data_IF_868612826882
#
_entry.id   IF_868612826882
#
_cell.length_a   1.000
_cell.length_b   1.000
_cell.length_c   1.000
_cell.angle_alpha   90.00
_cell.angle_beta   90.00
_cell.angle_gamma   90.00
#
_symmetry.space_group_name_H-M   'P 1'
#
loop_
_entity.id
_entity.type
_entity.pdbx_description
1 polymer ?
#
# COMPACT_ATOMS: atom_id res chain seq x y z
N UNK A 1 -5.14 -29.87 -4.51
CA UNK A 1 -5.23 -28.87 -3.76
C UNK A 1 -6.33 -28.16 -4.64
N UNK A 2 -7.52 -27.94 -4.10
CA UNK A 2 -8.16 -27.22 -4.74
C UNK A 2 -8.51 -26.01 -4.57
N UNK A 3 -6.95 -25.19 -4.73
CA UNK A 3 -6.96 -23.31 -4.20
C UNK A 3 -7.25 -22.68 -5.76
N UNK A 4 -8.54 -21.90 -5.58
CA UNK A 4 -9.06 -20.95 -6.44
C UNK A 4 -8.90 -19.89 -6.01
N UNK A 5 -7.90 -18.57 -6.46
CA UNK A 5 -7.77 -17.53 -5.66
C UNK A 5 -8.97 -16.83 -5.75
N UNK A 6 -8.45 -15.64 -4.66
CA UNK A 6 -9.39 -14.73 -4.69
C UNK A 6 -9.22 -13.37 -5.15
N UNK A 7 -9.43 -13.50 -6.86
CA UNK A 7 -8.96 -12.31 -7.53
C UNK A 7 -9.28 -10.91 -7.40
N UNK A 8 -10.49 -11.26 -6.85
CA UNK A 8 -11.02 -9.73 -6.50
C UNK A 8 -10.23 -9.19 -5.52
N UNK A 9 -10.20 -9.59 -3.83
CA UNK A 9 -9.08 -9.56 -2.62
C UNK A 9 -7.40 -8.75 -3.31
N UNK A 10 -7.61 -9.23 -4.30
CA UNK A 10 -6.05 -9.55 -5.13
C UNK A 10 -5.76 -7.85 -5.60
N UNK A 11 -6.80 -7.88 -6.63
CA UNK A 11 -6.96 -6.57 -7.44
C UNK A 11 -7.50 -5.38 -6.93
N UNK A 12 -7.98 -5.43 -5.13
CA UNK A 12 -8.97 -4.46 -4.72
C UNK A 12 -7.09 -3.79 -4.07
N UNK A 13 -6.28 -5.07 -3.45
CA UNK A 13 -4.75 -5.02 -2.80
C UNK A 13 -4.16 -4.27 -3.74
N UNK A 14 -3.77 -5.01 -4.88
CA UNK A 14 -3.32 -4.15 -5.56
C UNK A 14 -3.74 -2.97 -6.52
N UNK A 15 -4.41 -2.65 -6.38
CA UNK A 15 -4.80 -1.20 -6.83
C UNK A 15 -5.54 -0.19 -6.18
N UNK A 16 -4.91 -0.33 -4.51
CA UNK A 16 -4.57 0.40 -3.33
C UNK A 16 -3.61 1.19 -2.94
N UNK A 17 -3.71 2.32 -3.06
CA UNK A 17 -2.29 2.95 -2.52
C UNK A 17 -1.67 2.97 -1.23
N UNK A 18 -0.82 2.60 -1.25
CA UNK A 18 0.46 2.32 -0.39
C UNK A 18 2.00 2.42 0.03
N UNK A 19 2.63 3.54 -0.78
CA UNK A 19 4.13 4.20 -1.07
C UNK A 19 4.13 3.44 0.64
N UNK A 20 5.52 3.92 0.74
CA UNK A 20 6.12 4.09 1.90
C UNK A 20 5.65 4.95 2.96
N UNK A 21 5.09 5.34 4.10
CA UNK A 21 4.38 6.04 4.78
C UNK A 21 3.12 6.52 4.91
N UNK A 22 2.34 5.84 3.86
CA UNK A 22 1.25 6.19 3.11
C UNK A 22 0.45 4.69 3.13
N UNK A 23 0.83 3.73 3.62
CA UNK A 23 0.43 1.88 3.66
C UNK A 23 -1.53 2.42 3.90
N UNK A 24 -2.06 3.35 4.39
CA UNK A 24 -3.29 3.59 4.91
C UNK A 24 -4.51 2.47 4.10
N UNK A 25 -4.45 2.72 3.04
CA UNK A 25 -5.29 2.08 1.72
C UNK A 25 -5.08 1.01 1.80
N UNK A 26 -4.12 0.39 1.67
CA UNK A 26 -3.36 -0.99 1.11
C UNK A 26 -3.72 -2.09 2.53
N UNK A 27 -3.39 -1.85 3.72
CA UNK A 27 -3.17 -2.15 5.47
C UNK A 27 -5.22 -2.00 5.34
N UNK A 28 -5.80 -1.26 4.95
CA UNK A 28 -6.90 -1.22 5.34
C UNK A 28 -7.92 -2.14 4.69
N UNK A 29 -7.72 -2.47 2.99
CA UNK A 29 -8.28 -3.65 2.23
C UNK A 29 -7.57 -5.02 2.64
N UNK A 30 -6.55 -4.92 3.53
CA UNK A 30 -6.31 -6.33 4.15
C UNK A 30 -6.74 -6.71 5.56
N UNK A 31 -7.23 -5.60 5.86
CA UNK A 31 -7.77 -5.34 7.50
C UNK A 31 -9.38 -5.57 7.00
N UNK A 32 -9.47 -5.06 6.11
CA UNK A 32 -11.09 -5.56 5.75
C UNK A 32 -11.38 -6.77 5.48
N UNK A 33 -10.75 -7.49 4.60
CA UNK A 33 -10.61 -9.59 4.49
C UNK A 33 -10.72 -10.04 5.98
N UNK A 34 -9.23 -9.95 6.30
CA UNK A 34 -8.88 -10.38 7.85
C UNK A 34 -10.06 -10.11 8.25
N UNK A 35 -10.97 -9.34 9.09
CA UNK A 35 -11.58 -9.08 9.96
C UNK A 35 -13.13 -10.20 10.20
N UNK A 36 -12.89 -10.84 8.65
CA UNK A 36 -13.87 -12.28 7.80
C UNK A 36 -13.63 -13.29 8.91
N UNK A 37 -11.71 -13.20 9.42
CA UNK A 37 -11.42 -14.61 9.59
C UNK A 37 -10.56 -14.86 10.97
N UNK A 38 -10.29 -13.40 11.41
CA UNK A 38 -9.00 -13.21 12.51
C UNK A 38 -9.38 -11.82 13.34
N UNK A 39 -9.00 -11.93 14.18
CA UNK A 39 -8.74 -10.67 15.26
C UNK A 39 -7.62 -9.54 14.57
N UNK A 40 -8.22 -8.44 13.49
CA UNK A 40 -7.95 -8.03 12.73
C UNK A 40 -7.73 -6.47 14.00
N UNK A 41 -6.45 -5.83 13.35
CA UNK A 41 -6.23 -4.84 14.31
C UNK A 41 -5.00 -3.68 13.43
N UNK A 42 -4.58 -2.40 13.27
CA UNK A 42 -3.75 -1.98 12.87
C UNK A 42 -3.30 -1.31 14.51
N UNK A 43 -1.77 -1.34 14.17
CA UNK A 43 -1.04 -0.36 15.13
C UNK A 43 -0.77 0.87 15.44
N UNK A 44 -0.34 1.67 15.81
CA UNK A 44 0.04 3.36 16.10
C UNK A 44 0.72 3.40 14.65
N UNK A 45 1.70 2.55 14.56
CA UNK A 45 2.95 2.55 13.30
C UNK A 45 2.33 2.47 12.22
N UNK A 46 0.93 1.84 11.46
CA UNK A 46 0.22 1.30 10.65
C UNK A 46 0.46 -0.06 10.05
N UNK A 47 1.21 -0.66 10.83
CA UNK A 47 1.17 -2.54 10.43
C UNK A 47 -0.60 -3.00 10.85
N UNK A 48 -0.73 -3.79 9.65
CA UNK A 48 -2.00 -4.46 10.26
C UNK A 48 -1.95 -5.70 10.44
N UNK A 49 -2.21 -6.51 11.60
CA UNK A 49 -2.07 -7.63 11.88
C UNK A 49 -3.78 -8.15 11.80
N UNK A 50 -3.79 -9.85 11.75
CA UNK A 50 -4.41 -10.86 11.53
C UNK A 50 -4.20 -11.59 12.61
N UNK A 51 -4.59 -11.85 13.60
CA UNK A 51 -4.16 -12.88 14.37
C UNK A 51 -5.64 -14.08 15.04
N UNK A 52 -4.80 -15.17 14.80
CA UNK A 52 -5.47 -16.28 14.52
C UNK A 52 -5.57 -16.96 16.09
N UNK A 53 -6.62 -17.51 16.93
CA UNK A 53 -6.35 -18.00 18.08
C UNK A 53 -5.26 -17.51 18.99
N UNK A 54 -6.13 -16.07 19.48
CA UNK A 54 -5.14 -15.50 20.41
C UNK A 54 -4.85 -16.39 21.82
N UNK A 55 -3.83 -16.05 22.03
CA UNK A 55 -3.24 -16.74 23.10
C UNK A 55 -2.72 -18.39 23.07
N UNK A 56 -2.85 -18.77 21.98
CA UNK A 56 -2.68 -20.03 21.66
C UNK A 56 -0.75 -20.33 21.69
N UNK A 57 -0.62 -21.38 21.93
CA UNK A 57 1.07 -21.78 21.87
C UNK A 57 1.09 -23.00 21.05
N UNK A 58 2.53 -23.10 20.19
CA UNK A 58 3.18 -22.06 19.63
C UNK A 58 2.76 -20.92 19.12
N UNK A 59 3.75 -19.75 19.12
CA UNK A 59 3.01 -18.88 18.77
C UNK A 59 3.70 -18.32 16.95
N UNK A 60 2.98 -18.48 15.94
CA UNK A 60 3.60 -18.79 14.53
C UNK A 60 3.29 -17.05 13.84
N UNK A 61 4.41 -16.56 12.92
CA UNK A 61 4.27 -15.12 12.55
C UNK A 61 4.70 -15.75 11.29
N UNK A 62 3.89 -14.64 10.37
CA UNK A 62 3.91 -14.85 9.28
C UNK A 62 3.95 -13.03 8.61
N UNK A 63 5.03 -12.58 7.69
CA UNK A 63 5.50 -11.27 7.78
C UNK A 63 5.13 -11.16 6.34
N UNK A 64 4.59 -10.03 5.89
CA UNK A 64 4.84 -9.32 4.40
C UNK A 64 4.46 -7.65 4.68
N UNK A 65 5.72 -7.14 3.71
CA UNK A 65 5.17 -5.45 4.09
C UNK A 65 3.71 -5.02 2.99
N UNK A 66 3.55 -4.06 3.46
CA UNK A 66 2.52 -3.49 2.48
C UNK A 66 2.46 -2.24 1.56
N UNK A 67 3.66 -1.96 1.98
CA UNK A 67 4.56 -1.01 1.09
C UNK A 67 4.70 -1.20 -0.29
N UNK A 68 4.65 -0.09 -1.07
CA UNK A 68 5.03 -0.25 -2.31
C UNK A 68 6.17 1.04 -3.32
N UNK A 69 6.83 0.60 -4.14
CA UNK A 69 7.55 1.64 -4.28
C UNK A 69 6.91 2.97 -4.94
N UNK A 70 7.63 4.22 -4.87
CA UNK A 70 6.93 5.66 -5.48
C UNK A 70 7.14 6.36 -5.39
N UNK A 71 7.51 7.54 -5.65
CA UNK A 71 7.47 8.76 -5.96
C UNK A 71 6.92 9.92 -4.93
N UNK A 72 7.55 10.76 -4.34
CA UNK A 72 7.05 11.59 -3.23
C UNK A 72 7.86 13.45 -4.26
N UNK A 73 6.67 14.29 -4.35
CA UNK A 73 6.59 15.81 -4.53
C UNK A 73 7.56 16.56 -3.55
N UNK A 74 9.01 16.92 -4.11
CA UNK A 74 10.03 17.86 -3.74
C UNK A 74 9.72 18.91 -3.36
N UNK A 75 9.06 19.54 -5.06
CA UNK A 75 9.13 20.89 -5.28
C UNK A 75 7.76 20.83 -6.61
N UNK A 76 6.63 21.95 -6.39
CA UNK A 76 6.24 22.43 -7.18
C UNK A 76 7.08 24.04 -8.13
N UNK A 77 7.10 23.61 -9.66
CA UNK A 77 7.84 25.06 -10.25
C UNK A 77 6.88 26.07 -10.91
N UNK A 78 6.89 27.35 -10.91
CA UNK A 78 6.27 27.91 -10.92
C UNK A 78 5.60 27.92 -12.64
N UNK A 79 5.95 27.37 -13.54
CA UNK A 79 4.78 26.72 -14.26
C UNK A 79 4.23 25.44 -14.38
N UNK A 80 3.89 24.82 -12.70
CA UNK A 80 3.04 23.58 -12.65
C UNK A 80 3.81 22.70 -12.20
N UNK A 81 4.98 22.63 -13.05
CA UNK A 81 5.56 21.11 -12.94
C UNK A 81 5.99 20.79 -11.77
N UNK A 82 6.03 19.00 -11.50
CA UNK A 82 6.00 18.28 -9.88
C UNK A 82 8.15 17.83 -10.43
N UNK A 83 8.44 18.66 -8.69
CA UNK A 83 9.84 17.77 -9.04
C UNK A 83 9.91 16.73 -8.38
N UNK A 84 9.95 15.48 -8.90
CA UNK A 84 9.80 14.02 -8.22
C UNK A 84 11.23 13.58 -7.20
N UNK A 85 11.00 13.31 -6.26
CA UNK A 85 12.31 11.88 -5.04
C UNK A 85 11.58 10.47 -5.35
N UNK A 86 12.54 9.56 -5.44
CA UNK A 86 12.20 8.76 -5.41
C UNK A 86 11.64 8.08 -3.59
N UNK A 87 10.35 7.86 -3.11
CA UNK A 87 10.34 6.44 -2.91
C UNK A 87 10.86 5.31 -2.58
N UNK A 88 11.53 4.22 -2.14
CA UNK A 88 12.39 3.42 -2.66
C UNK A 88 13.16 3.10 -3.90
N UNK A 89 13.24 1.51 -3.90
CA UNK A 89 14.64 1.69 -5.16
C UNK A 89 13.85 1.85 -6.72
N UNK A 90 14.03 3.17 -7.24
CA UNK A 90 13.59 3.16 -8.83
C UNK A 90 14.71 2.67 -9.75
N UNK A 91 14.45 2.24 -10.81
CA UNK A 91 15.37 3.09 -12.02
C UNK A 91 14.58 4.23 -12.76
N UNK A 92 15.10 4.96 -12.50
CA UNK A 92 14.51 6.27 -13.55
C UNK A 92 14.23 6.33 -14.84
N UNK A 93 14.45 5.62 -15.90
CA UNK A 93 14.00 5.03 -16.72
C UNK A 93 12.87 4.67 -16.92
N UNK A 94 12.42 3.96 -16.42
CA UNK A 94 10.58 3.49 -16.37
C UNK A 94 9.90 4.41 -15.92
N UNK A 95 10.02 5.69 -15.45
CA UNK A 95 8.86 6.47 -15.38
C UNK A 95 8.92 7.05 -16.16
N UNK A 96 9.65 7.31 -17.49
CA UNK A 96 9.71 8.37 -18.66
C UNK A 96 8.24 7.77 -19.43
N UNK A 97 7.58 8.87 -19.67
CA UNK A 97 6.18 8.77 -20.31
C UNK A 97 4.65 7.88 -19.31
N UNK A 98 5.36 7.92 -17.98
CA UNK A 98 4.24 7.19 -17.49
C UNK A 98 3.29 8.15 -16.68
N UNK A 99 1.88 7.43 -16.74
CA UNK A 99 0.83 8.37 -15.63
C UNK A 99 0.91 7.72 -14.20
N UNK A 100 1.21 8.94 -13.56
CA UNK A 100 1.09 8.54 -12.19
C UNK A 100 -0.01 9.01 -11.28
N UNK A 101 -0.42 8.29 -10.22
CA UNK A 101 -1.72 9.16 -9.15
C UNK A 101 -0.59 9.50 -8.29
N UNK A 102 -0.83 10.52 -7.80
CA UNK A 102 -0.18 11.43 -6.17
C UNK A 102 -1.92 11.70 -5.26
N UNK A 103 -1.21 11.31 -4.16
CA UNK A 103 -2.16 11.65 -3.18
C UNK A 103 -2.48 12.86 -2.52
N UNK A 104 -2.95 13.76 -3.05
CA UNK A 104 -3.18 14.99 -2.53
C UNK A 104 -4.29 15.05 -1.36
N UNK A 105 -3.86 16.38 -0.93
CA UNK A 105 -4.97 16.50 0.68
C UNK A 105 -6.17 16.65 0.18
N UNK A 106 -6.96 17.00 -0.57
CA UNK A 106 -8.10 17.05 -1.81
C UNK A 106 -8.31 15.86 -2.43
N UNK A 107 -7.41 14.77 -2.21
CA UNK A 107 -7.97 13.36 -2.99
C UNK A 107 -6.96 13.41 -4.51
N UNK A 108 -6.80 12.33 -4.96
CA UNK A 108 -5.72 11.95 -6.18
C UNK A 108 -5.89 13.04 -7.16
N UNK A 109 -4.84 12.99 -7.56
CA UNK A 109 -4.13 14.05 -8.57
C UNK A 109 -3.63 13.29 -9.75
N UNK A 110 -4.06 13.10 -11.06
CA UNK A 110 -3.19 12.31 -11.64
C UNK A 110 -2.32 13.21 -12.84
N UNK A 111 -1.03 12.65 -12.86
CA UNK A 111 -0.20 13.42 -13.84
C UNK A 111 0.65 12.15 -14.84
N UNK A 112 1.12 13.24 -15.81
CA UNK A 112 2.13 12.21 -16.92
C UNK A 112 3.61 13.16 -16.74
#
# INVERSE_FOLDING_TARGET
MDYAPDLEFLERLLLAAGPSGFEEEATGVFLEKAAGFAQAERDRHGNAYARLNPGGRPKVLLLGHADEIGVIVSHVEEKGFLRLKPLGGWDPQVLVGQRLRFLGKRGHVLGV
#
